data_IF_852693081558
#
_entry.id   IF_852693081558
#
_cell.length_a   1.000
_cell.length_b   1.000
_cell.length_c   1.000
_cell.angle_alpha   90.00
_cell.angle_beta   90.00
_cell.angle_gamma   90.00
#
_symmetry.space_group_name_H-M   'P 1'
#
loop_
_entity.id
_entity.type
_entity.pdbx_description
1 polymer ?
#
# COMPACT_ATOMS: atom_id res chain seq x y z
N UNK A 1 1.69 -9.68 -10.44
CA UNK A 1 -0.09 -9.35 -9.77
C UNK A 1 0.15 -10.25 -8.44
N UNK A 2 -0.14 -11.34 -8.49
CA UNK A 2 -0.35 -12.14 -7.18
C UNK A 2 0.80 -12.79 -6.21
N UNK A 3 2.03 -12.24 -6.86
CA UNK A 3 3.03 -11.91 -6.16
C UNK A 3 3.52 -10.81 -5.12
N UNK A 4 2.34 -9.99 -4.73
CA UNK A 4 2.10 -8.74 -3.72
C UNK A 4 1.22 -9.70 -3.07
N UNK A 5 0.38 -10.31 -2.92
CA UNK A 5 -0.82 -10.90 -1.83
C UNK A 5 0.27 -11.30 -0.68
N UNK A 6 0.17 -10.78 0.50
CA UNK A 6 0.36 -11.20 1.83
C UNK A 6 2.01 -10.02 1.57
N UNK A 7 2.47 -9.51 1.59
CA UNK A 7 3.63 -8.71 1.52
C UNK A 7 2.93 -7.52 1.97
N UNK A 8 4.05 -6.68 3.20
CA UNK A 8 3.81 -5.77 3.64
C UNK A 8 4.31 -4.37 2.75
N UNK A 9 3.48 -3.73 2.69
CA UNK A 9 3.56 -2.64 1.80
C UNK A 9 3.65 -1.25 2.55
N UNK A 10 4.17 -0.20 1.75
CA UNK A 10 4.11 1.43 1.77
C UNK A 10 2.97 2.41 0.90
N UNK A 11 2.17 2.69 0.54
CA UNK A 11 1.12 3.05 -0.31
C UNK A 11 1.51 5.06 0.10
N UNK A 12 1.58 5.25 -1.14
CA UNK A 12 2.44 6.93 -1.34
C UNK A 12 0.86 7.75 -1.72
N UNK A 13 0.66 8.59 -0.73
CA UNK A 13 -0.73 9.30 -0.84
C UNK A 13 -0.17 10.69 -1.81
N UNK A 14 -1.56 11.44 -2.01
CA UNK A 14 -0.79 12.49 -2.61
C UNK A 14 -2.77 13.41 -2.84
N UNK A 15 -2.50 14.21 -2.63
CA UNK A 15 -3.84 15.64 -2.55
C UNK A 15 -3.74 15.76 -4.03
N UNK A 16 -5.22 16.33 -4.27
CA UNK A 16 -5.06 16.77 -5.10
C UNK A 16 -4.59 17.71 -6.40
N UNK A 17 -3.94 18.07 -5.35
CA UNK A 17 -2.97 19.42 -5.93
C UNK A 17 -1.62 18.33 -6.82
N UNK A 18 -1.29 17.32 -6.30
CA UNK A 18 -0.36 16.13 -6.41
C UNK A 18 0.93 16.08 -5.02
N UNK A 19 1.01 17.01 -4.55
CA UNK A 19 1.60 16.86 -3.33
C UNK A 19 1.76 15.71 -2.51
N UNK A 20 2.73 15.74 -1.93
CA UNK A 20 2.48 14.17 -1.20
C UNK A 20 2.64 14.52 -0.25
N UNK A 21 1.51 13.70 0.57
CA UNK A 21 0.95 14.18 1.93
C UNK A 21 1.41 12.69 2.94
N UNK A 22 2.42 12.17 2.22
CA UNK A 22 3.24 10.85 3.65
C UNK A 22 2.53 9.42 2.97
N UNK A 23 3.30 8.27 3.48
CA UNK A 23 3.29 7.09 3.29
C UNK A 23 1.79 6.27 4.30
N UNK A 24 1.40 5.73 4.31
CA UNK A 24 0.57 4.61 5.14
C UNK A 24 1.24 3.32 5.13
N UNK A 25 1.18 2.60 5.80
CA UNK A 25 1.53 1.34 5.66
C UNK A 25 0.80 0.35 5.88
N UNK A 26 0.70 -0.71 4.80
CA UNK A 26 -0.36 -2.33 5.58
C UNK A 26 0.52 -3.27 4.65
N UNK A 27 -1.27 -4.12 4.79
CA UNK A 27 -0.62 -5.75 3.87
C UNK A 27 -1.65 -5.95 2.63
N UNK A 28 -0.82 -6.60 1.69
CA UNK A 28 -1.93 -7.06 0.54
C UNK A 28 -2.85 -7.98 0.96
N UNK A 29 -3.94 -8.01 0.64
CA UNK A 29 -4.62 -8.90 0.85
C UNK A 29 -5.23 -9.53 -0.66
N UNK A 30 -5.82 -8.64 -1.48
CA UNK A 30 -5.79 -8.54 -2.87
C UNK A 30 -5.55 -8.64 -4.09
N UNK A 31 -5.43 -8.69 -5.39
CA UNK A 31 -4.85 -7.89 -6.48
C UNK A 31 -6.25 -7.76 -7.33
N UNK A 32 -6.38 -7.07 -8.15
CA UNK A 32 -6.94 -6.89 -9.61
C UNK A 32 -6.20 -5.91 -10.53
N UNK A 33 -6.34 -6.76 -11.98
CA UNK A 33 -5.59 -6.37 -13.05
C UNK A 33 -6.88 -5.45 -13.47
N UNK A 34 -6.46 -4.47 -14.66
CA UNK A 34 -7.33 -3.60 -15.38
C UNK A 34 -8.52 -3.16 -15.43
N UNK A 35 -8.47 -2.62 -13.73
CA UNK A 35 -9.84 -2.29 -13.13
C UNK A 35 -9.47 -0.67 -13.79
N UNK A 36 -10.80 -0.73 -14.41
CA UNK A 36 -11.58 0.41 -15.05
C UNK A 36 -12.03 1.68 -13.61
N UNK A 37 -10.99 2.69 -13.39
CA UNK A 37 -10.58 3.58 -12.23
C UNK A 37 -11.59 4.56 -12.91
N UNK A 38 -11.43 4.93 -14.08
CA UNK A 38 -12.64 6.29 -14.70
C UNK A 38 -12.31 6.08 -16.17
N UNK A 39 -13.46 6.48 -17.26
CA UNK A 39 -13.74 6.31 -18.46
C UNK A 39 -12.42 6.27 -19.28
N UNK A 40 -11.77 5.01 -19.81
CA UNK A 40 -10.82 4.96 -20.62
C UNK A 40 -9.49 4.89 -19.66
N UNK A 41 -9.88 4.92 -18.51
CA UNK A 41 -8.58 4.84 -17.21
C UNK A 41 -7.98 3.03 -16.75
N UNK A 42 -7.26 2.86 -17.13
CA UNK A 42 -7.45 1.04 -16.41
C UNK A 42 -6.41 1.15 -15.39
N UNK A 43 -6.31 0.56 -14.37
CA UNK A 43 -4.99 0.23 -13.22
C UNK A 43 -4.99 -1.29 -12.67
N UNK A 44 -4.19 -1.68 -12.26
CA UNK A 44 -4.10 -2.74 -11.17
C UNK A 44 -3.95 -2.31 -10.00
N UNK A 45 -4.75 -2.97 -9.38
CA UNK A 45 -4.97 -2.47 -7.83
C UNK A 45 -4.64 -3.62 -7.01
N UNK A 46 -4.28 -3.07 -5.71
CA UNK A 46 -3.57 -4.17 -4.53
C UNK A 46 -5.14 -3.35 -3.50
N UNK A 47 -5.49 -4.33 -2.91
CA UNK A 47 -6.59 -4.68 -2.11
C UNK A 47 -5.51 -4.65 -0.05
N UNK A 48 -5.38 -3.68 0.15
CA UNK A 48 -4.27 -3.45 1.25
C UNK A 48 -5.25 -3.27 2.45
N UNK A 49 -4.97 -4.41 3.52
CA UNK A 49 -5.65 -4.29 4.94
C UNK A 49 -4.52 -3.94 6.12
N UNK A 50 -4.81 -3.76 7.63
CA UNK A 50 -4.08 -3.86 8.56
C UNK A 50 -3.05 -2.10 8.10
N UNK A 51 -4.01 -1.27 7.52
CA UNK A 51 -3.37 -0.34 7.68
C UNK A 51 -3.06 0.82 8.53
N UNK A 52 -1.60 1.41 8.87
CA UNK A 52 -1.13 1.96 9.81
C UNK A 52 -0.76 3.44 9.18
N UNK A 53 -1.33 4.13 10.11
CA UNK A 53 -0.72 5.64 9.50
C UNK A 53 -0.13 6.17 10.72
N UNK A 54 1.29 6.80 9.93
CA UNK A 54 1.92 7.28 10.80
C UNK A 54 1.44 8.81 11.93
N UNK A 55 2.26 8.56 13.47
CA UNK A 55 1.34 9.35 14.21
C UNK A 55 1.73 11.26 13.21
N UNK A 56 0.72 11.84 13.27
CA UNK A 56 0.63 13.35 12.94
C UNK A 56 -0.27 13.46 11.76
N UNK A 57 -0.37 15.09 11.15
CA UNK A 57 -1.20 15.36 10.27
C UNK A 57 -1.59 14.73 9.01
N UNK A 58 -2.13 13.40 9.04
CA UNK A 58 -1.66 13.02 7.60
C UNK A 58 -3.29 12.92 7.58
N UNK A 59 -3.92 13.61 6.16
CA UNK A 59 -5.02 13.91 5.97
C UNK A 59 -6.01 12.69 5.88
N UNK A 60 -4.94 11.38 6.11
CA UNK A 60 -6.07 10.04 5.44
C UNK A 60 -6.77 9.53 6.58
N UNK A 61 -8.40 10.28 6.39
CA UNK A 61 -9.68 9.86 6.67
C UNK A 61 -10.07 8.72 5.91
N UNK A 62 -10.61 7.95 6.33
CA UNK A 62 -11.21 6.80 5.48
C UNK A 62 -12.66 7.52 5.33
N UNK A 63 -13.18 7.43 4.84
CA UNK A 63 -14.55 8.02 4.40
C UNK A 63 -15.84 7.25 5.39
N UNK A 64 -15.12 5.97 5.45
CA UNK A 64 -16.06 4.63 6.39
C UNK A 64 -15.03 4.84 7.43
N UNK A 65 -15.43 5.48 8.45
CA UNK A 65 -14.74 5.44 9.52
C UNK A 65 -14.48 4.28 10.45
N UNK A 66 -14.27 3.27 10.24
CA UNK A 66 -14.45 2.23 11.12
C UNK A 66 -13.22 0.77 10.24
N UNK A 67 -12.84 1.49 8.95
CA UNK A 67 -12.02 0.38 7.72
C UNK A 67 -10.55 0.78 8.01
N UNK A 68 -9.44 -0.01 8.34
CA UNK A 68 -8.36 0.31 7.80
C UNK A 68 -7.93 -0.57 6.93
N UNK A 69 -8.49 -0.41 5.26
CA UNK A 69 -8.45 -1.44 4.30
C UNK A 69 -9.07 -0.51 3.06
N UNK A 70 -8.20 -0.77 2.09
CA UNK A 70 -8.69 0.21 0.54
C UNK A 70 -8.21 -0.91 -0.57
N UNK A 71 -8.39 -0.25 -1.46
CA UNK A 71 -8.11 -0.37 -2.85
C UNK A 71 -6.89 0.65 -3.39
N UNK A 72 -5.26 0.22 -3.59
CA UNK A 72 -4.71 1.03 -3.97
C UNK A 72 -3.77 0.98 -5.11
N UNK A 73 -3.83 2.02 -6.07
CA UNK A 73 -3.08 2.05 -6.86
C UNK A 73 -1.89 1.14 -6.85
N UNK A 74 -0.92 -0.11 -7.88
CA UNK A 74 0.05 -0.53 -7.50
C UNK A 74 1.24 0.35 -7.83
N UNK A 75 0.97 1.17 -8.67
CA UNK A 75 2.47 2.30 -9.01
C UNK A 75 2.85 3.02 -8.02
N UNK A 76 1.63 3.31 -6.97
CA UNK A 76 1.63 4.03 -5.49
C UNK A 76 2.10 3.23 -4.65
N UNK A 77 2.98 2.18 -4.87
CA UNK A 77 3.27 1.30 -3.77
C UNK A 77 4.68 0.41 -4.07
N UNK A 78 5.25 0.35 -2.73
CA UNK A 78 6.60 0.02 -2.57
C UNK A 78 6.13 -1.25 -1.54
N UNK A 79 6.56 -2.14 -2.03
CA UNK A 79 6.90 -3.50 -0.69
C UNK A 79 8.73 -3.23 0.08
N UNK A 80 7.78 -3.26 1.11
CA UNK A 80 8.58 -3.36 2.12
C UNK A 80 9.10 -4.82 2.31
N UNK A 81 10.63 -4.77 1.90
CA UNK A 81 11.26 -5.96 2.19
C UNK A 81 11.46 -6.17 3.52
N UNK A 82 11.61 -7.45 4.05
CA UNK A 82 11.82 -7.73 5.28
C UNK A 82 13.08 -8.26 5.14
N UNK A 83 13.96 -7.42 6.25
CA UNK A 83 14.96 -7.46 6.47
C UNK A 83 15.56 -9.10 6.51
N UNK A 84 16.44 -9.88 6.11
CA UNK A 84 16.61 -11.10 5.79
C UNK A 84 17.84 -11.28 7.12
N UNK A 85 16.97 -11.45 8.30
CA UNK A 85 17.79 -12.04 9.72
C UNK A 85 18.61 -13.14 9.15
N UNK A 86 19.49 -12.92 8.60
CA UNK A 86 20.74 -13.87 8.25
C UNK A 86 21.28 -14.43 9.37
N UNK A 87 20.99 -15.63 10.29
CA UNK A 87 21.30 -15.94 11.66
C UNK A 87 22.52 -16.41 11.70
N UNK A 88 23.28 -15.88 12.81
CA UNK A 88 25.00 -14.96 12.73
C UNK A 88 26.27 -16.58 12.71
N UNK A 89 25.24 -17.16 11.99
CA UNK A 89 26.27 -18.79 11.90
C UNK A 89 26.82 -18.89 10.58
N UNK A 90 26.77 -18.00 9.90
CA UNK A 90 27.47 -17.66 8.36
C UNK A 90 28.02 -16.92 8.67
N UNK A 91 29.17 -16.72 9.38
CA UNK A 91 30.62 -16.72 9.61
C UNK A 91 31.50 -17.24 9.71
N UNK A 92 31.95 -18.00 8.68
CA UNK A 92 33.17 -18.62 8.53
C UNK A 92 34.53 -17.90 8.80
#
# INVERSE_FOLDING_TARGET
MYSYIGKQVRVYLYTRGGEMMGPISGRVADVAADVEVRPGMKKDLAFVIDIKVPEGEVPYRHVYEERDEGWFAIQDMEIMEEEEVVPGWFKN
#
